data_IF_550408384837
#
_entry.id   IF_550408384837
#
_cell.length_a   1.000
_cell.length_b   1.000
_cell.length_c   1.000
_cell.angle_alpha   90.00
_cell.angle_beta   90.00
_cell.angle_gamma   90.00
#
_symmetry.space_group_name_H-M   'P 1'
#
loop_
_entity.id
_entity.type
_entity.pdbx_description
1 polymer ?
#
# COMPACT_ATOMS: atom_id res chain seq x y z
N UNK A 1 -0.80 11.54 13.70
CA UNK A 1 -0.58 11.86 12.15
C UNK A 1 0.60 11.39 12.05
N UNK A 2 1.22 10.15 11.36
CA UNK A 2 2.32 9.58 11.16
C UNK A 2 2.71 9.35 9.64
N UNK A 3 4.00 10.07 9.20
CA UNK A 3 4.11 9.93 7.94
C UNK A 3 5.05 8.42 7.57
N UNK A 4 4.55 7.70 6.25
CA UNK A 4 5.28 6.60 6.19
C UNK A 4 6.10 6.91 4.50
N UNK A 5 7.55 7.06 5.39
CA UNK A 5 8.19 7.09 4.26
C UNK A 5 8.96 6.09 3.62
N UNK A 6 8.56 6.37 2.04
CA UNK A 6 9.66 5.16 0.86
C UNK A 6 10.34 5.74 0.42
N UNK A 7 11.34 4.81 -0.22
CA UNK A 7 12.67 5.00 -0.74
C UNK A 7 11.87 5.94 -2.49
N UNK A 8 13.21 5.63 -2.77
CA UNK A 8 12.67 6.28 -4.72
C UNK A 8 12.27 5.41 -5.44
N UNK A 9 12.22 5.69 -6.99
CA UNK A 9 11.94 4.39 -8.03
C UNK A 9 10.26 3.75 -7.06
N UNK A 10 9.45 4.25 -5.84
CA UNK A 10 8.01 3.06 -6.12
C UNK A 10 6.75 3.83 -6.81
N UNK A 11 6.85 2.63 -8.08
CA UNK A 11 6.36 2.50 -8.69
C UNK A 11 4.65 1.97 -8.91
N UNK A 12 3.39 2.11 -9.70
CA UNK A 12 2.55 1.24 -9.16
C UNK A 12 2.42 0.18 -8.81
N UNK A 13 2.79 -0.76 -9.48
CA UNK A 13 2.93 -2.41 -9.18
C UNK A 13 3.55 -2.74 -7.57
N UNK A 14 4.29 -1.90 -7.23
CA UNK A 14 4.82 -1.71 -5.51
C UNK A 14 3.54 -1.01 -4.74
N UNK A 15 3.02 -0.23 -5.38
CA UNK A 15 1.71 0.30 -4.74
C UNK A 15 0.94 -0.33 -4.06
N UNK A 16 0.26 -0.84 -5.81
CA UNK A 16 -0.96 -1.36 -5.78
C UNK A 16 -0.34 -2.95 -6.62
N UNK A 17 0.10 -3.90 -6.26
CA UNK A 17 0.33 -5.22 -6.74
C UNK A 17 -0.87 -5.64 -7.96
N UNK A 18 -0.30 -5.85 -9.62
CA UNK A 18 -1.40 -5.95 -10.88
C UNK A 18 -1.79 -7.13 -10.65
N UNK A 19 -1.48 -8.29 -9.46
CA UNK A 19 -2.01 -9.33 -9.07
C UNK A 19 -3.45 -9.61 -8.43
N UNK A 20 -3.47 -8.28 -7.82
CA UNK A 20 -4.70 -8.31 -7.16
C UNK A 20 -5.83 -7.25 -7.51
N UNK A 21 -5.40 -6.93 -9.20
CA UNK A 21 -6.29 -5.70 -9.82
C UNK A 21 -7.89 -6.29 -10.41
N UNK A 22 -7.76 -7.97 -10.78
CA UNK A 22 -9.18 -8.54 -10.50
C UNK A 22 -10.37 -8.47 -9.59
N UNK A 23 -9.79 -8.31 -8.29
CA UNK A 23 -10.38 -7.95 -7.33
C UNK A 23 -11.47 -6.77 -6.76
N UNK A 24 -12.49 -6.38 -5.89
CA UNK A 24 -12.58 -5.53 -5.37
C UNK A 24 -12.03 -4.41 -4.67
N UNK A 25 -12.18 -3.16 -4.96
CA UNK A 25 -10.91 -2.06 -4.31
C UNK A 25 -10.81 -2.46 -2.87
N UNK A 26 -11.70 -2.94 -2.01
CA UNK A 26 -11.62 -3.24 -0.44
C UNK A 26 -10.35 -4.51 -0.02
N UNK A 27 -10.41 -5.34 -1.43
CA UNK A 27 -9.50 -6.70 -1.52
C UNK A 27 -8.34 -5.69 -1.88
N UNK A 28 -7.90 -4.97 -2.67
CA UNK A 28 -7.02 -4.41 -3.05
C UNK A 28 -5.96 -3.87 -2.43
N UNK A 29 -7.03 -3.08 -1.49
CA UNK A 29 -6.65 -1.85 -0.42
C UNK A 29 -6.22 -2.76 0.46
N UNK A 30 -6.18 -4.37 0.91
CA UNK A 30 -5.24 -4.76 2.17
C UNK A 30 -4.09 -5.24 1.26
N UNK A 31 -3.59 -4.99 0.03
CA UNK A 31 -2.30 -5.36 -0.80
C UNK A 31 -1.71 -4.40 -0.66
N UNK A 32 -2.16 -2.92 -0.43
CA UNK A 32 -1.55 -1.47 -0.30
C UNK A 32 -0.16 -1.56 0.16
N UNK A 33 1.00 -1.10 -0.94
CA UNK A 33 2.12 -1.09 -0.41
C UNK A 33 3.00 -2.46 0.54
N UNK A 34 2.54 -3.84 0.34
CA UNK A 34 2.82 -5.15 0.65
C UNK A 34 4.23 -5.44 0.57
N UNK A 35 4.50 -5.14 -1.20
CA UNK A 35 6.02 -5.42 -1.71
C UNK A 35 7.07 -4.56 -0.51
N UNK A 36 6.97 -3.71 -0.02
CA UNK A 36 7.87 -3.00 0.69
C UNK A 36 8.12 -3.14 2.26
N UNK A 37 6.44 -3.06 3.03
CA UNK A 37 6.13 -2.69 4.18
C UNK A 37 4.92 -4.00 3.65
N UNK A 38 4.94 -5.57 4.25
CA UNK A 38 3.69 -5.92 4.08
C UNK A 38 3.26 -5.76 6.09
N UNK A 39 3.17 -5.14 6.49
CA UNK A 39 2.30 -4.74 7.88
C UNK A 39 1.35 -3.59 7.37
N UNK A 40 1.60 -2.58 5.70
CA UNK A 40 1.72 -1.33 5.77
C UNK A 40 -0.09 -1.14 5.98
N UNK A 41 -0.94 -1.90 5.11
CA UNK A 41 -2.31 -1.62 4.91
C UNK A 41 -3.18 -2.34 5.94
N UNK A 42 -2.40 -3.06 7.29
CA UNK A 42 -2.78 -3.54 8.85
C UNK A 42 -2.50 -2.25 9.50
N UNK A 43 -1.98 -1.23 9.28
CA UNK A 43 -1.02 -0.50 10.47
C UNK A 43 -1.51 0.85 10.06
N UNK A 44 -1.75 1.52 8.75
CA UNK A 44 -1.87 2.92 8.45
C UNK A 44 -3.25 3.08 8.78
N UNK A 45 -3.17 4.22 9.50
CA UNK A 45 -4.24 4.92 9.91
C UNK A 45 -5.01 6.09 9.26
N UNK A 46 -6.53 6.50 8.93
CA UNK A 46 -6.92 7.49 8.38
C UNK A 46 -5.93 8.90 9.03
N UNK A 47 -5.61 9.81 8.15
CA UNK A 47 -5.01 10.92 8.61
C UNK A 47 -3.66 10.87 8.80
N UNK A 48 -2.93 9.08 8.23
CA UNK A 48 -1.25 9.17 7.52
C UNK A 48 -1.37 9.56 6.67
N UNK A 49 0.15 9.97 6.11
CA UNK A 49 0.82 10.52 5.07
C UNK A 49 1.91 9.44 4.62
N UNK A 50 1.81 9.21 3.12
CA UNK A 50 2.80 8.29 2.23
C UNK A 50 3.33 9.28 1.65
#
# INVERSE_FOLDING_TARGET
MKAWVFGDNVDTDVIAPGRYMKYAIDEIARHCMEALEPAFAASVRKGDVV
#
